data_IF_838917316897
#
_entry.id   IF_838917316897
#
_cell.length_a   1.000
_cell.length_b   1.000
_cell.length_c   1.000
_cell.angle_alpha   90.00
_cell.angle_beta   90.00
_cell.angle_gamma   90.00
#
_symmetry.space_group_name_H-M   'P 1'
#
loop_
_entity.id
_entity.type
_entity.pdbx_description
1 polymer ?
#
# COMPACT_ATOMS: atom_id res chain seq x y z
N UNK A 1 -16.35 11.39 16.64
CA UNK A 1 -15.33 11.35 15.79
C UNK A 1 -13.91 11.86 16.33
N UNK A 2 -12.71 10.86 15.95
CA UNK A 2 -11.04 11.71 16.82
C UNK A 2 -10.69 11.68 15.18
N UNK A 3 -10.23 13.08 15.04
CA UNK A 3 -9.42 13.48 13.41
C UNK A 3 -8.12 12.77 14.20
N UNK A 4 -7.70 11.75 12.89
CA UNK A 4 -6.34 11.59 13.39
C UNK A 4 -5.06 12.69 13.54
N UNK A 5 -3.98 11.95 14.32
CA UNK A 5 -3.00 12.93 14.39
C UNK A 5 -2.23 12.97 13.46
N UNK A 6 -1.58 14.28 12.92
CA UNK A 6 -0.85 13.97 12.06
C UNK A 6 0.36 13.16 12.00
N UNK A 7 0.86 12.57 12.70
CA UNK A 7 2.02 11.75 13.24
C UNK A 7 1.07 9.97 12.57
N UNK A 8 0.39 10.27 13.34
CA UNK A 8 -0.49 8.50 12.61
C UNK A 8 -0.40 8.55 10.96
N UNK A 9 -0.72 9.69 10.30
CA UNK A 9 -0.50 9.64 8.89
C UNK A 9 0.67 9.84 8.39
N UNK A 10 1.59 9.96 8.86
CA UNK A 10 2.95 9.62 8.39
C UNK A 10 3.31 8.51 8.26
N UNK A 11 2.88 7.89 9.91
CA UNK A 11 3.77 6.17 9.78
C UNK A 11 2.18 5.36 8.88
N UNK A 12 1.06 5.72 9.12
CA UNK A 12 0.13 5.08 7.83
C UNK A 12 1.30 4.98 6.39
N UNK A 13 1.84 6.48 6.11
CA UNK A 13 2.11 6.73 4.70
C UNK A 13 3.36 5.77 4.40
N UNK A 14 4.41 5.88 5.09
CA UNK A 14 5.85 4.89 5.61
C UNK A 14 5.31 3.72 5.81
N UNK A 15 4.42 3.20 6.25
CA UNK A 15 3.78 1.93 6.31
C UNK A 15 3.71 1.01 4.25
N UNK A 16 2.59 2.05 3.95
CA UNK A 16 2.47 1.55 3.05
C UNK A 16 3.39 1.73 1.88
N UNK A 17 4.21 2.75 1.38
CA UNK A 17 5.39 2.54 0.85
C UNK A 17 6.29 1.31 1.09
N UNK A 18 6.29 1.22 2.61
CA UNK A 18 6.85 -0.05 2.37
C UNK A 18 6.79 -1.83 2.03
N UNK A 19 5.32 -1.55 2.42
CA UNK A 19 4.38 -2.55 2.10
C UNK A 19 4.59 -3.18 0.79
N UNK A 20 4.57 -1.62 -0.54
CA UNK A 20 4.67 -2.00 -1.55
C UNK A 20 6.16 -2.38 -2.12
N UNK A 21 6.92 -1.39 -1.59
CA UNK A 21 8.30 -1.75 -1.87
C UNK A 21 8.74 -3.82 -1.59
N UNK A 22 8.05 -4.60 -0.72
CA UNK A 22 8.13 -5.86 -0.05
C UNK A 22 7.30 -6.55 -1.07
N UNK A 23 6.36 -6.47 -1.66
CA UNK A 23 5.22 -7.15 -2.58
C UNK A 23 6.44 -7.39 -4.04
N UNK A 24 6.88 -5.90 -4.28
CA UNK A 24 8.22 -6.13 -5.45
C UNK A 24 8.77 -6.99 -5.19
N UNK A 25 9.78 -6.61 -4.05
CA UNK A 25 10.98 -7.58 -3.86
C UNK A 25 10.59 -9.13 -3.99
N UNK A 26 9.21 -9.99 -3.53
CA UNK A 26 9.05 -10.89 -3.62
C UNK A 26 8.71 -11.31 -4.91
N UNK A 27 8.83 -10.39 -5.82
CA UNK A 27 7.89 -10.72 -7.18
C UNK A 27 6.38 -10.88 -7.39
N UNK A 28 5.78 -9.92 -6.16
CA UNK A 28 4.38 -9.78 -6.54
C UNK A 28 4.06 -8.41 -7.49
N UNK A 29 4.64 -7.49 -7.68
CA UNK A 29 4.83 -6.83 -8.78
C UNK A 29 4.87 -7.02 -10.23
N UNK A 30 4.29 -6.13 -11.03
CA UNK A 30 5.22 -6.05 -12.44
C UNK A 30 5.30 -5.05 -13.00
N UNK A 31 5.14 -4.15 -11.65
CA UNK A 31 5.63 -2.33 -11.67
C UNK A 31 5.87 -1.57 -9.78
N UNK A 32 7.16 -1.92 -9.36
CA UNK A 32 7.19 -1.54 -8.18
C UNK A 32 6.99 -0.12 -8.02
N UNK A 33 7.50 0.70 -9.14
CA UNK A 33 7.22 1.90 -8.86
C UNK A 33 6.38 2.78 -8.11
N UNK A 34 6.87 4.17 -7.63
CA UNK A 34 5.90 5.04 -6.65
C UNK A 34 4.45 5.41 -7.50
N UNK A 35 4.71 5.74 -8.66
CA UNK A 35 3.45 6.09 -9.57
C UNK A 35 2.72 4.67 -10.13
N UNK A 36 2.96 3.57 -9.98
CA UNK A 36 2.24 2.40 -9.80
C UNK A 36 1.70 2.46 -8.22
N UNK A 37 2.03 2.96 -7.73
CA UNK A 37 1.52 3.04 -6.24
C UNK A 37 0.30 3.99 -6.14
N UNK A 38 0.78 4.81 -6.46
CA UNK A 38 -0.38 5.89 -6.71
C UNK A 38 -1.39 5.61 -7.85
N UNK A 39 -1.22 4.75 -8.60
CA UNK A 39 -2.32 4.21 -9.35
C UNK A 39 -3.11 3.01 -8.64
N UNK A 40 -2.32 2.43 -8.28
CA UNK A 40 -3.47 1.47 -7.29
C UNK A 40 -4.06 1.94 -6.23
N UNK A 41 -3.30 2.80 -5.20
CA UNK A 41 -4.22 3.89 -4.59
C UNK A 41 -5.21 4.33 -4.83
N UNK A 42 -5.48 5.08 -6.21
CA UNK A 42 -6.34 5.89 -6.77
C UNK A 42 -7.54 4.83 -7.57
N UNK A 43 -7.27 3.72 -7.77
CA UNK A 43 -8.14 2.50 -7.80
C UNK A 43 -8.71 2.14 -6.90
N UNK A 44 -8.18 1.68 -6.04
CA UNK A 44 -8.47 1.01 -4.22
C UNK A 44 -9.47 1.91 -3.60
N UNK A 45 -9.64 3.42 -3.53
CA UNK A 45 -9.91 4.37 -2.66
C UNK A 45 -10.78 4.97 -3.75
N UNK A 46 -11.38 4.67 -5.14
CA UNK A 46 -11.63 6.22 -5.97
C UNK A 46 -10.95 7.50 -5.63
N UNK A 47 -10.63 7.76 -5.15
CA UNK A 47 -9.54 8.94 -5.25
C UNK A 47 -7.98 8.68 -5.36
N UNK A 48 -7.79 9.85 -6.37
CA UNK A 48 -5.96 9.75 -6.31
C UNK A 48 -5.67 11.48 -6.04
N UNK A 49 -4.20 10.77 -5.69
CA UNK A 49 -3.46 11.49 -4.55
C UNK A 49 -2.19 11.70 -5.39
N UNK A 50 -1.62 12.89 -4.93
CA UNK A 50 -0.25 12.95 -5.31
C UNK A 50 0.96 12.41 -4.49
N UNK A 51 0.43 12.16 -3.26
CA UNK A 51 1.61 11.19 -2.59
C UNK A 51 0.12 10.47 -1.26
N UNK A 52 1.05 9.46 -1.20
CA UNK A 52 -0.02 8.54 -0.28
C UNK A 52 -0.25 9.01 1.52
N UNK A 53 0.95 9.87 1.69
CA UNK A 53 0.73 10.80 3.17
C UNK A 53 -0.88 11.59 2.70
N UNK A 54 -1.00 12.24 1.84
CA UNK A 54 -2.50 12.57 2.18
C UNK A 54 -3.96 12.11 1.87
N UNK A 55 -3.66 10.25 2.62
CA UNK A 55 -5.15 9.65 2.18
C UNK A 55 -6.02 10.16 3.75
N UNK A 56 -6.92 10.14 3.78
CA UNK A 56 -7.92 10.10 5.00
C UNK A 56 -7.21 8.69 5.45
N UNK A 57 -7.42 8.60 7.08
CA UNK A 57 -6.82 7.13 7.58
C UNK A 57 -7.84 6.57 7.53
N UNK A 58 -8.83 6.72 7.23
CA UNK A 58 -9.81 5.67 7.12
C UNK A 58 -9.45 4.72 5.66
N UNK A 59 -8.74 5.78 4.45
CA UNK A 59 -8.75 4.89 3.45
C UNK A 59 -7.21 4.74 3.36
N UNK A 60 -5.88 4.88 4.05
CA UNK A 60 -4.96 4.75 4.54
C UNK A 60 -5.03 3.21 5.11
N UNK A 61 -5.81 2.35 5.83
CA UNK A 61 -5.83 1.74 6.69
C UNK A 61 -6.37 0.91 5.95
N UNK A 62 -7.60 0.89 4.65
CA UNK A 62 -8.07 -0.12 3.79
C UNK A 62 -7.17 -0.40 2.98
N UNK A 63 -6.26 0.46 2.37
CA UNK A 63 -5.32 0.28 1.32
C UNK A 63 -4.00 -0.58 1.82
N UNK A 64 -3.51 -0.14 3.62
CA UNK A 64 -2.64 -1.60 4.39
C UNK A 64 -3.28 -2.72 3.87
N UNK A 65 -4.55 -2.62 4.18
CA UNK A 65 -4.90 -3.97 4.30
C UNK A 65 -4.91 -5.02 3.25
N UNK A 66 -5.24 -4.18 2.02
CA UNK A 66 -5.16 -4.89 0.98
C UNK A 66 -3.44 -5.35 0.47
N UNK A 67 -2.46 -4.15 0.81
CA UNK A 67 -1.40 -4.08 0.40
C UNK A 67 -0.31 -5.53 0.94
N UNK A 68 -0.98 -5.74 2.69
CA UNK A 68 -1.22 -6.85 3.49
C UNK A 68 -1.85 -8.24 2.87
N UNK A 69 -2.72 -8.40 2.42
CA UNK A 69 -3.37 -9.43 1.62
C UNK A 69 -2.17 -9.72 -0.30
N UNK A 70 -1.74 -8.81 -0.60
CA UNK A 70 -1.12 -8.81 -1.82
C UNK A 70 -0.01 -9.41 -1.39
N UNK A 71 0.74 -9.14 -0.49
CA UNK A 71 2.16 -9.82 0.13
C UNK A 71 2.24 -11.28 0.31
N UNK A 72 0.91 -11.50 1.20
CA UNK A 72 0.68 -12.68 1.35
C UNK A 72 0.64 -13.75 0.35
N UNK A 73 -0.18 -13.34 -0.65
CA UNK A 73 -0.64 -13.74 -2.06
C UNK A 73 0.55 -14.11 -2.40
N UNK A 74 1.80 -13.69 -2.42
CA UNK A 74 3.15 -13.06 -3.62
C UNK A 74 3.74 -14.04 -2.85
N UNK A 75 3.99 -14.53 -1.01
CA UNK A 75 5.09 -14.90 -0.36
C UNK A 75 4.46 -16.34 -1.15
N UNK A 76 3.22 -16.64 -0.91
CA UNK A 76 2.45 -18.27 -1.16
C UNK A 76 3.04 -18.27 -2.56
N UNK A 77 3.14 -17.64 -3.63
CA UNK A 77 3.11 -17.96 -5.10
C UNK A 77 4.76 -18.28 -5.29
N UNK A 78 5.67 -17.37 -4.40
CA UNK A 78 6.83 -16.91 -4.82
C UNK A 78 7.30 -19.16 -3.75
N UNK A 79 7.00 -19.17 -3.06
CA UNK A 79 7.18 -20.79 -2.10
C UNK A 79 6.83 -22.16 -2.82
N UNK A 80 5.76 -21.55 -3.58
CA UNK A 80 4.85 -22.78 -4.70
C UNK A 80 5.65 -22.41 -5.89
N UNK A 81 6.78 -21.72 -6.16
CA UNK A 81 7.58 -21.78 -7.53
C UNK A 81 9.34 -22.50 -7.35
N UNK A 82 9.08 -22.98 -5.94
CA UNK A 82 10.39 -23.52 -5.53
C UNK A 82 10.29 -24.83 -5.38
#
# INVERSE_FOLDING_TARGET
MVAARAGDRDDQAAKIKWLWKKIGEVGGLRDASAAALLIFVGRHTGTGVDDVKFLPTADASKVIEALKAMLDRAKRAQGAAQ
#
